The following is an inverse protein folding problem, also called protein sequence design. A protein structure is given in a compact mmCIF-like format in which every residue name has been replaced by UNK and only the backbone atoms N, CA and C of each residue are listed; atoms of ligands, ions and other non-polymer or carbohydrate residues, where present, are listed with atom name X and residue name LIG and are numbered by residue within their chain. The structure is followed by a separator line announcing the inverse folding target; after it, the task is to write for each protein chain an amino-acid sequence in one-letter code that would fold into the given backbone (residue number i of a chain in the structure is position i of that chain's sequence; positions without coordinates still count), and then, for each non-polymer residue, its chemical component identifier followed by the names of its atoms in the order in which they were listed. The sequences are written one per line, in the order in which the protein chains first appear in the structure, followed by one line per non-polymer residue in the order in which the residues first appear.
data_IF_167232642581
#
_entry.id   IF_167232642581
#
_cell.length_a   1.000
_cell.length_b   1.000
_cell.length_c   1.000
_cell.angle_alpha   90.00
_cell.angle_beta   90.00
_cell.angle_gamma   90.00
#
_symmetry.space_group_name_H-M   'P 1'
#
loop_
_entity.id
_entity.type
_entity.pdbx_description
1 polymer ?
#
# COMPACT_ATOMS: atom_id res chain seq x y z
N UNK A 1 -8.84 -55.79 25.32
CA UNK A 1 -8.99 -54.55 25.55
C UNK A 1 -8.20 -53.61 24.38
N UNK A 2 -7.84 -54.12 23.36
CA UNK A 2 -6.92 -53.13 22.76
C UNK A 2 -7.52 -52.39 21.12
N UNK A 3 -8.49 -52.22 20.91
CA UNK A 3 -9.21 -52.19 20.17
C UNK A 3 -9.68 -50.48 20.10
N UNK A 4 -9.04 -49.78 20.57
CA UNK A 4 -9.74 -48.12 20.64
C UNK A 4 -8.64 -47.03 20.44
N UNK A 5 -7.59 -47.60 19.76
CA UNK A 5 -6.57 -46.29 19.73
C UNK A 5 -6.03 -45.75 18.57
N UNK A 6 -6.51 -46.54 17.26
CA UNK A 6 -5.99 -46.11 15.80
C UNK A 6 -7.05 -45.02 15.02
N UNK A 7 -8.51 -44.78 16.17
CA UNK A 7 -9.15 -44.00 15.02
C UNK A 7 -8.94 -42.25 15.86
N UNK A 8 -8.22 -42.32 16.14
CA UNK A 8 -7.56 -40.57 16.83
C UNK A 8 -6.45 -40.06 15.76
N UNK A 9 -5.61 -40.59 15.19
CA UNK A 9 -4.65 -40.27 14.09
C UNK A 9 -5.19 -39.88 12.73
N UNK A 10 -6.49 -39.93 12.07
CA UNK A 10 -7.07 -40.11 11.22
C UNK A 10 -7.84 -38.92 10.96
N UNK A 11 -8.27 -38.14 11.19
CA UNK A 11 -8.71 -36.58 11.08
C UNK A 11 -8.21 -35.31 11.80
N UNK A 12 -6.84 -34.79 11.61
CA UNK A 12 -7.03 -33.78 11.42
C UNK A 12 -6.14 -32.93 10.03
N UNK A 13 -6.48 -33.63 9.26
CA UNK A 13 -6.40 -32.80 7.91
C UNK A 13 -7.51 -31.87 7.66
N UNK A 14 -8.10 -31.16 8.44
CA UNK A 14 -9.25 -30.77 8.05
C UNK A 14 -8.10 -29.36 7.43
N UNK A 15 -9.06 -29.37 5.76
CA UNK A 15 -8.67 -28.37 5.18
C UNK A 15 -8.40 -26.72 5.73
N UNK A 16 -7.32 -26.41 6.54
CA UNK A 16 -7.30 -24.83 5.95
C UNK A 16 -6.44 -24.85 4.90
N UNK A 17 -7.28 -24.81 3.83
CA UNK A 17 -7.21 -23.87 2.66
C UNK A 17 -7.88 -22.34 3.62
N UNK A 18 -7.80 -21.78 4.43
CA UNK A 18 -7.82 -20.69 4.63
C UNK A 18 -8.41 -19.87 3.52
N UNK A 19 -9.97 -19.67 3.14
CA UNK A 19 -9.81 -19.14 1.56
C UNK A 19 -9.84 -17.98 1.77
N UNK A 20 -8.44 -17.48 1.60
CA UNK A 20 -7.79 -15.86 1.14
C UNK A 20 -8.78 -15.22 1.03
N UNK A 21 -9.61 -14.28 1.21
CA UNK A 21 -10.57 -13.36 0.73
C UNK A 21 -10.22 -13.15 -0.38
N UNK A 22 -10.89 -12.97 -1.21
CA UNK A 22 -10.86 -13.27 -2.74
C UNK A 22 -10.69 -11.08 -2.48
N UNK A 23 -9.41 -10.56 -3.02
CA UNK A 23 -9.38 -9.31 -2.80
C UNK A 23 -9.97 -8.66 -3.58
N UNK A 24 -10.97 -8.04 -3.23
CA UNK A 24 -11.75 -7.41 -4.62
C UNK A 24 -11.29 -6.23 -4.39
N UNK A 25 -11.92 -5.21 -5.56
CA UNK A 25 -11.85 -3.65 -5.84
C UNK A 25 -12.07 -3.23 -4.50
N UNK A 26 -13.28 -3.38 -3.93
CA UNK A 26 -13.94 -2.75 -3.04
C UNK A 26 -13.40 -2.64 -1.54
N UNK A 27 -12.56 -3.93 -1.81
CA UNK A 27 -11.74 -3.77 -0.65
C UNK A 27 -10.30 -3.01 -0.92
N UNK A 28 -9.89 -2.77 -1.74
CA UNK A 28 -8.83 -1.80 -1.75
C UNK A 28 -9.45 -0.49 -1.69
N UNK A 29 -10.12 -0.05 -2.72
CA UNK A 29 -11.18 0.94 -2.30
C UNK A 29 -11.32 1.85 -1.04
N UNK A 30 -11.75 0.43 -0.27
CA UNK A 30 -12.06 1.40 1.91
C UNK A 30 -10.61 1.17 2.21
N UNK A 31 -9.97 0.60 2.27
CA UNK A 31 -8.47 0.64 2.44
C UNK A 31 -7.75 2.26 1.82
N UNK A 32 -7.78 2.48 0.54
CA UNK A 32 -7.00 3.75 0.13
C UNK A 32 -7.98 4.53 0.29
N UNK A 33 -9.30 4.70 0.91
CA UNK A 33 -10.05 5.51 1.67
C UNK A 33 -9.70 6.19 3.12
N UNK A 34 -9.84 4.84 3.74
CA UNK A 34 -9.03 4.74 5.23
C UNK A 34 -7.41 5.42 5.52
N UNK A 35 -6.60 4.74 4.54
CA UNK A 35 -5.22 5.73 4.37
C UNK A 35 -5.48 7.18 4.29
N UNK A 36 -6.77 7.60 2.97
CA UNK A 36 -7.09 8.89 2.77
C UNK A 36 -7.05 9.87 4.25
N UNK A 37 -8.05 9.41 4.96
CA UNK A 37 -8.54 9.79 5.85
C UNK A 37 -7.47 10.01 7.06
N UNK A 38 -6.54 9.03 7.56
CA UNK A 38 -5.31 8.84 8.51
C UNK A 38 -4.35 9.76 7.91
N UNK A 39 -4.00 9.93 6.81
CA UNK A 39 -3.19 11.09 6.22
C UNK A 39 -3.53 12.52 5.96
N UNK A 40 -4.63 12.65 6.15
CA UNK A 40 -5.15 13.82 6.66
C UNK A 40 -5.19 14.57 8.15
N UNK A 41 -5.17 13.49 9.17
CA UNK A 41 -5.34 13.63 10.76
C UNK A 41 -3.73 14.04 10.83
N UNK A 42 -3.25 12.93 10.23
CA UNK A 42 -1.58 12.80 10.64
C UNK A 42 -0.93 14.71 9.98
N UNK A 43 -1.85 15.04 8.72
CA UNK A 43 -1.03 16.21 8.58
C UNK A 43 -1.58 17.42 9.57
N UNK A 44 -2.47 17.21 9.94
CA UNK A 44 -3.33 18.37 10.70
C UNK A 44 -2.69 18.84 11.82
N UNK A 45 -2.28 17.02 12.74
CA UNK A 45 -2.01 16.99 14.11
C UNK A 45 -0.40 17.26 13.65
N UNK A 46 0.52 16.81 12.78
CA UNK A 46 2.03 16.85 13.10
C UNK A 46 2.50 18.09 12.36
N UNK A 47 2.08 18.42 11.47
CA UNK A 47 2.73 19.16 10.35
C UNK A 47 2.10 20.20 10.44
N UNK A 48 3.01 21.50 10.88
CA UNK A 48 2.12 22.94 10.88
C UNK A 48 2.54 23.70 9.89
N UNK A 49 2.25 23.68 8.12
CA UNK A 49 2.91 24.00 7.43
C UNK A 49 1.43 24.69 7.07
N UNK A 50 2.44 26.01 6.19
CA UNK A 50 1.29 26.89 5.84
C UNK A 50 0.45 26.28 4.25
N UNK A 51 -1.07 26.71 4.47
CA UNK A 51 -1.40 26.40 2.84
C UNK A 51 -0.85 27.25 1.83
N UNK A 52 -0.13 28.04 2.10
CA UNK A 52 0.60 29.01 0.77
C UNK A 52 1.53 28.50 0.55
N UNK A 53 2.30 27.40 0.81
CA UNK A 53 3.20 26.40 0.51
C UNK A 53 2.89 25.45 -0.60
N UNK A 54 2.63 25.94 -1.51
CA UNK A 54 1.86 25.45 -2.92
C UNK A 54 3.40 24.47 -3.46
N UNK A 55 3.45 23.23 -2.68
CA UNK A 55 4.27 22.13 -3.78
C UNK A 55 4.34 21.84 -5.03
N UNK A 56 4.78 22.18 -6.13
CA UNK A 56 4.57 22.16 -7.24
C UNK A 56 3.37 20.52 -7.53
N UNK A 57 2.80 20.89 -8.16
CA UNK A 57 1.71 20.02 -8.72
C UNK A 57 2.43 19.23 -9.87
N UNK A 58 3.26 18.87 -10.65
CA UNK A 58 4.14 18.84 -11.79
C UNK A 58 4.34 17.47 -11.87
N UNK A 59 3.89 16.42 -11.07
CA UNK A 59 3.91 14.93 -11.43
C UNK A 59 2.47 14.52 -11.20
N UNK A 60 1.78 14.88 -12.40
CA UNK A 60 0.38 14.31 -12.24
C UNK A 60 0.79 13.37 -13.34
N UNK A 61 0.95 12.49 -13.84
CA UNK A 61 0.16 11.04 -14.73
C UNK A 61 1.11 9.97 -14.57
N UNK A 62 0.37 8.38 -15.36
CA UNK A 62 -0.99 8.24 -14.79
C UNK A 62 -1.05 6.90 -13.85
N UNK A 63 -2.47 6.42 -13.34
CA UNK A 63 -2.26 5.11 -13.06
C UNK A 63 -2.38 4.07 -14.28
N UNK A 64 -1.51 3.15 -14.64
CA UNK A 64 -2.26 2.26 -15.78
C UNK A 64 -1.40 0.85 -15.13
N UNK A 65 -2.75 -0.28 -15.32
CA UNK A 65 -2.23 -1.29 -14.55
C UNK A 65 -1.91 -1.70 -13.15
N UNK A 66 -1.89 -2.55 -12.79
CA UNK A 66 -1.96 -3.33 -11.16
C UNK A 66 -0.01 -3.27 -11.22
N UNK A 67 1.00 -3.65 -12.74
CA UNK A 67 2.41 -3.20 -12.28
C UNK A 67 2.86 -1.56 -11.63
N UNK A 68 2.24 -0.58 -12.49
CA UNK A 68 2.50 0.76 -12.45
C UNK A 68 1.98 0.78 -10.77
N UNK A 69 0.70 0.46 -10.35
CA UNK A 69 -0.08 1.03 -8.96
C UNK A 69 1.24 0.19 -7.97
N UNK A 70 1.92 -0.92 -8.23
CA UNK A 70 2.68 -1.75 -7.67
C UNK A 70 4.21 -1.01 -7.57
N UNK A 71 4.72 -0.26 -8.15
CA UNK A 71 5.84 0.38 -8.76
C UNK A 71 5.84 1.37 -7.68
N UNK A 72 4.57 2.26 -8.31
CA UNK A 72 4.25 3.56 -7.37
C UNK A 72 4.36 3.81 -5.85
N UNK A 73 3.42 2.40 -5.39
CA UNK A 73 3.48 2.37 -3.97
C UNK A 73 4.78 1.67 -3.32
N UNK A 74 5.29 0.79 -3.82
CA UNK A 74 6.33 0.75 -3.72
C UNK A 74 7.62 1.95 -3.53
N UNK A 75 7.52 2.42 -4.36
CA UNK A 75 8.34 3.90 -4.01
C UNK A 75 7.83 4.93 -3.13
N UNK A 76 7.01 4.72 -2.51
CA UNK A 76 6.21 5.20 -1.42
C UNK A 76 6.49 4.82 -0.38
N UNK A 77 6.83 3.43 0.23
CA UNK A 77 7.03 2.68 0.85
C UNK A 77 8.25 2.89 1.74
N UNK A 78 10.05 3.40 0.37
CA UNK A 78 10.91 3.63 0.43
C UNK A 78 11.13 5.38 1.04
N UNK A 79 10.14 5.79 0.39
CA UNK A 79 10.32 7.23 0.96
C UNK A 79 10.00 7.72 2.54
N UNK A 80 8.45 6.55 3.31
CA UNK A 80 8.02 7.08 4.22
C UNK A 80 9.19 6.24 5.08
N UNK A 81 9.98 4.77 4.87
CA UNK A 81 10.58 4.28 5.89
C UNK A 81 11.78 4.79 6.54
N UNK A 82 12.49 6.08 6.21
CA UNK A 82 13.29 6.86 7.11
C UNK A 82 12.62 7.21 8.85
N UNK A 83 13.36 7.42 9.58
CA UNK A 83 12.64 6.96 10.77
C UNK A 83 11.61 7.58 11.00
N UNK A 84 10.24 6.91 10.65
CA UNK A 84 8.79 7.44 11.31
C UNK A 84 9.02 7.76 12.54
N UNK A 85 8.46 8.75 12.69
CA UNK A 85 8.05 9.20 13.97
C UNK A 85 7.01 8.46 14.62
N UNK A 86 6.54 8.07 15.59
CA UNK A 86 5.56 7.37 16.10
C UNK A 86 3.87 7.39 15.61
N UNK A 87 3.32 8.52 14.91
CA UNK A 87 2.51 8.74 14.19
C UNK A 87 2.22 8.23 12.61
N UNK A 88 3.55 8.30 12.09
CA UNK A 88 3.41 7.95 10.53
C UNK A 88 3.41 5.56 10.49
N UNK A 89 4.20 5.54 11.59
CA UNK A 89 3.85 3.96 11.58
C UNK A 89 2.95 3.29 10.81
N UNK A 90 1.66 3.93 11.19
CA UNK A 90 0.49 3.05 10.91
C UNK A 90 0.35 3.38 9.48
N UNK A 91 0.52 4.89 8.63
CA UNK A 91 1.05 5.09 7.54
C UNK A 91 1.18 3.70 6.71
N UNK A 92 2.76 3.55 6.79
CA UNK A 92 3.70 2.96 6.28
C UNK A 92 2.78 1.61 6.42
N UNK A 93 2.68 0.93 7.88
CA UNK A 93 1.69 -0.06 7.78
C UNK A 93 0.63 -0.59 6.73
N UNK A 94 0.07 0.57 6.40
CA UNK A 94 -1.29 0.58 5.35
C UNK A 94 -0.54 0.71 4.06
N UNK A 95 0.25 1.37 3.92
CA UNK A 95 1.00 1.13 2.45
C UNK A 95 1.73 -0.50 2.55
N UNK A 96 2.34 -0.89 3.36
CA UNK A 96 2.87 -2.26 3.00
C UNK A 96 1.78 -2.83 2.95
N UNK A 97 0.61 -3.25 3.50
CA UNK A 97 -0.40 -4.09 3.41
C UNK A 97 -1.39 -4.18 2.30
N UNK A 98 -1.27 -2.62 1.64
CA UNK A 98 -1.97 -2.19 0.46
C UNK A 98 -1.35 -2.91 -1.01
N UNK A 99 -0.18 -2.64 -0.72
CA UNK A 99 1.36 -3.14 -1.60
C UNK A 99 1.22 -4.58 -1.93
N UNK A 100 1.33 -5.64 -0.62
CA UNK A 100 0.81 -6.57 -0.44
C UNK A 100 -0.14 -7.20 -1.19
N UNK A 101 -1.18 -6.55 -1.15
CA UNK A 101 -2.57 -7.05 -1.82
C UNK A 101 -2.22 -6.80 -3.40
N UNK A 102 -2.12 -5.63 -3.58
CA UNK A 102 -1.60 -5.34 -5.04
C UNK A 102 -0.92 -6.38 -5.76
N UNK A 103 0.42 -7.01 -5.08
CA UNK A 103 1.34 -7.85 -5.54
C UNK A 103 0.69 -8.91 -5.77
N UNK A 104 -0.07 -9.28 -4.63
CA UNK A 104 -1.10 -10.33 -5.16
C UNK A 104 -1.73 -10.61 -5.88
N UNK A 105 -2.51 -9.86 -6.43
CA UNK A 105 -3.36 -9.23 -7.28
C UNK A 105 -2.51 -9.34 -8.84
N UNK A 106 -1.46 -8.99 -8.87
CA UNK A 106 -0.66 -8.89 -10.47
C UNK A 106 -0.19 -9.82 -10.52
N UNK A 107 0.50 -11.15 -9.64
CA UNK A 107 0.73 -12.41 -9.74
C UNK A 107 -0.43 -13.31 -9.85
N UNK A 108 -1.42 -12.98 -9.45
CA UNK A 108 -3.08 -13.67 -9.88
C UNK A 108 -3.08 -13.25 -11.45
N UNK A 109 -3.25 -12.35 -11.46
CA UNK A 109 -3.18 -11.95 -13.65
C UNK A 109 -1.79 -12.18 -14.09
N UNK A 110 -0.99 -12.59 -13.83
CA UNK A 110 -0.26 -13.05 -14.59
C UNK A 110 0.56 -11.65 -15.01
N UNK A 111 0.42 -10.56 -14.33
CA UNK A 111 1.51 -9.21 -14.36
C UNK A 111 3.25 -9.07 -14.40
N UNK A 112 3.87 -8.86 -15.16
CA UNK A 112 5.22 -8.97 -14.95
C UNK A 112 5.61 -7.73 -14.11
N UNK A 113 5.85 -8.44 -12.83
CA UNK A 113 6.27 -7.26 -12.11
C UNK A 113 7.78 -6.86 -11.89
N UNK A 114 8.51 -5.96 -11.64
CA UNK A 114 9.88 -5.59 -11.15
C UNK A 114 10.64 -6.36 -10.54
N UNK A 115 11.63 -6.56 -10.30
CA UNK A 115 12.05 -7.07 -9.65
C UNK A 115 12.58 -6.55 -8.24
N UNK A 116 12.42 -7.20 -7.23
CA UNK A 116 12.34 -6.43 -5.84
C UNK A 116 13.72 -5.64 -5.67
N UNK A 117 13.81 -4.51 -5.27
CA UNK A 117 14.82 -3.99 -5.06
C UNK A 117 15.15 -2.66 -6.61
N UNK A 118 14.36 -2.95 -7.34
CA UNK A 118 14.86 -1.66 -8.76
C UNK A 118 14.17 -0.21 -8.80
N UNK A 119 13.70 -0.18 -7.78
CA UNK A 119 13.02 1.29 -7.49
C UNK A 119 13.74 1.90 -6.17
N UNK A 120 14.66 1.69 -5.40
CA UNK A 120 15.38 2.05 -4.67
C UNK A 120 16.49 2.98 -5.33
N UNK A 121 15.89 4.48 -4.94
CA UNK A 121 16.63 5.32 -5.11
C UNK A 121 16.11 5.92 -4.15
N UNK A 122 17.06 6.01 -2.82
CA UNK A 122 16.67 7.08 -1.45
C UNK A 122 17.70 8.23 -1.78
N UNK A 123 16.81 9.28 -2.16
CA UNK A 123 17.32 10.80 -2.19
C UNK A 123 17.48 11.22 -0.76
N UNK A 124 18.78 11.31 -0.95
CA UNK A 124 19.15 12.42 0.23
C UNK A 124 18.54 13.87 0.36
N UNK A 125 17.94 13.99 0.97
CA UNK A 125 17.32 15.49 0.54
C UNK A 125 17.74 16.49 2.10
N UNK A 126 18.13 17.52 1.82
CA UNK A 126 19.12 18.53 3.28
C UNK A 126 17.89 18.95 3.88
N UNK A 127 16.42 18.72 3.64
CA UNK A 127 15.05 19.36 4.05
C UNK A 127 14.01 17.85 4.50
N UNK A 128 14.43 17.06 5.45
CA UNK A 128 13.88 15.62 5.47
C UNK A 128 12.47 15.90 6.18
N UNK A 129 12.04 17.16 6.62
CA UNK A 129 10.47 17.06 7.09
C UNK A 129 9.58 17.65 5.95
N UNK A 130 9.91 18.57 4.98
CA UNK A 130 9.86 19.25 3.94
C UNK A 130 9.69 18.10 2.91
N UNK A 131 10.47 17.37 2.78
CA UNK A 131 10.63 16.11 1.89
C UNK A 131 9.34 15.23 1.87
N UNK A 132 9.39 15.16 3.22
CA UNK A 132 8.21 14.02 4.17
C UNK A 132 7.00 14.39 4.03
N UNK A 133 6.58 15.61 4.24
CA UNK A 133 5.22 16.45 4.41
C UNK A 133 4.74 16.08 2.68
N UNK A 134 5.92 16.47 1.71
CA UNK A 134 5.57 16.13 0.30
C UNK A 134 5.03 14.76 -0.24
N UNK A 135 5.64 13.97 0.52
CA UNK A 135 5.41 12.48 0.03
C UNK A 135 3.97 11.68 0.63
N UNK A 136 3.69 12.72 2.06
CA UNK A 136 2.70 12.43 2.64
C UNK A 136 1.65 13.23 1.58
N UNK A 137 1.81 14.32 0.81
CA UNK A 137 0.47 14.96 0.04
C UNK A 137 0.78 14.22 -1.52
N UNK A 138 1.74 13.42 -1.93
CA UNK A 138 2.06 12.86 -2.99
C UNK A 138 0.69 11.21 -2.88
N UNK A 139 1.60 10.75 -1.81
CA UNK A 139 0.27 9.42 -1.31
C UNK A 139 -1.07 9.74 -1.35
N UNK A 140 -1.32 11.00 -0.48
CA UNK A 140 -2.67 11.27 -0.73
C UNK A 140 -3.64 10.96 -1.71
N UNK A 141 -3.05 12.06 -2.57
CA UNK A 141 -3.17 12.53 -4.30
C UNK A 141 -3.50 11.20 -4.81
N UNK A 142 -2.57 10.48 -4.75
CA UNK A 142 -2.52 8.84 -5.34
C UNK A 142 -3.69 8.33 -5.53
N UNK A 143 -3.89 8.17 -4.05
CA UNK A 143 -4.67 7.22 -3.59
C UNK A 143 -6.10 8.14 -3.91
N UNK A 144 -6.53 8.95 -3.66
CA UNK A 144 -7.58 9.58 -3.82
C UNK A 144 -7.75 8.94 -5.70
N UNK A 145 -6.56 9.52 -6.71
CA UNK A 145 -6.57 9.14 -7.86
C UNK A 145 -7.02 7.33 -8.27
N UNK A 146 -6.37 6.71 -7.41
CA UNK A 146 -7.07 5.52 -7.15
C UNK A 146 -8.10 5.19 -7.41
N UNK A 147 -8.78 5.71 -6.57
CA UNK A 147 -10.19 5.17 -5.71
C UNK A 147 -11.54 6.00 -7.09
N UNK A 148 -10.49 6.93 -7.64
CA UNK A 148 -11.62 6.95 -8.84
C UNK A 148 -11.75 6.21 -10.05
N UNK A 149 -10.35 5.88 -9.88
CA UNK A 149 -9.72 4.95 -11.59
C UNK A 149 -9.66 3.63 -11.53
N UNK A 150 -10.01 2.60 -10.07
CA UNK A 150 -9.65 1.36 -10.06
C UNK A 150 -10.99 0.53 -10.57
N UNK A 151 -11.96 0.65 -10.87
CA UNK A 151 -13.16 0.16 -11.84
C UNK A 151 -12.24 0.45 -13.59
N UNK A 152 -11.44 1.25 -14.01
CA UNK A 152 -11.19 1.44 -15.22
C UNK A 152 -9.46 0.92 -15.51
N UNK A 153 -9.20 0.22 -14.48
CA UNK A 153 -8.07 -0.25 -14.66
C UNK A 153 -7.28 -0.89 -15.99
N UNK A 154 -6.65 -0.78 -16.61
CA UNK A 154 -6.15 -1.66 -17.04
C UNK A 154 -5.54 -3.45 -16.43
N UNK A 155 -5.53 -4.01 -16.75
CA UNK A 155 -5.01 -5.54 -16.00
C UNK A 155 -3.23 -5.36 -15.90
N UNK A 156 -2.44 -4.77 -16.45
CA UNK A 156 -1.19 -4.39 -15.93
C UNK A 156 -0.97 -3.32 -17.28
#
# INVERSE_FOLDING_TARGET
MKLSLVLVYGMVLVCSSMARPKITGDMIKTMAKTMIARLKKVKAEHFAMSSEISFGTDKDTPIEGLTSIVVYLGSMQVRLRVPPTHHLRQVEEDVDTLLGYLRGMAVGQSCTLPKAGSTLLKSETDFPITSYYQSLLDLQRYLEKLCLNLDKLKSC
#
